data_IF_642741192816
#
_entry.id   IF_642741192816
#
_cell.length_a   1.000
_cell.length_b   1.000
_cell.length_c   1.000
_cell.angle_alpha   90.00
_cell.angle_beta   90.00
_cell.angle_gamma   90.00
#
_symmetry.space_group_name_H-M   'P 1'
#
loop_
_entity.id
_entity.type
_entity.pdbx_description
1 polymer ?
#
# COMPACT_ATOMS: atom_id res chain seq x y z
N UNK A 1 -2.10 2.57 -34.56
CA UNK A 1 -2.61 2.39 -32.91
C UNK A 1 -2.05 4.21 -32.92
N UNK A 2 -2.35 5.29 -32.08
CA UNK A 2 -1.90 6.86 -31.70
C UNK A 2 -1.74 5.90 -30.24
N UNK A 3 -0.77 5.40 -29.98
CA UNK A 3 -0.02 5.71 -28.41
C UNK A 3 -0.37 6.99 -27.97
N UNK A 4 -1.52 8.09 -27.38
CA UNK A 4 -1.57 9.10 -26.62
C UNK A 4 0.07 8.32 -25.66
N UNK A 5 1.10 9.28 -25.59
CA UNK A 5 2.18 9.33 -24.49
C UNK A 5 1.70 10.44 -23.98
N UNK A 6 1.51 10.09 -22.37
CA UNK A 6 1.26 11.13 -21.71
C UNK A 6 1.84 12.87 -22.16
N UNK A 7 2.87 13.08 -22.52
CA UNK A 7 3.25 14.51 -23.44
C UNK A 7 2.30 14.65 -24.11
N UNK A 8 0.84 14.35 -25.25
CA UNK A 8 0.28 14.99 -25.58
C UNK A 8 -0.86 15.16 -25.20
N UNK A 9 -1.21 14.69 -23.80
CA UNK A 9 -2.41 15.03 -23.11
C UNK A 9 -1.63 16.46 -22.16
N UNK A 10 -0.68 16.72 -22.10
CA UNK A 10 -0.38 17.48 -21.66
C UNK A 10 0.03 18.92 -22.37
N UNK A 11 -0.05 18.94 -23.31
CA UNK A 11 -0.25 19.89 -24.75
C UNK A 11 -1.64 20.03 -24.75
N UNK A 12 -2.83 19.51 -25.07
CA UNK A 12 -4.12 19.35 -25.18
C UNK A 12 -4.69 20.32 -24.04
N UNK A 13 -4.51 20.22 -22.65
CA UNK A 13 -4.48 20.48 -21.77
C UNK A 13 -4.65 22.34 -21.34
N UNK A 14 -3.29 22.87 -22.05
CA UNK A 14 -2.45 23.91 -22.27
C UNK A 14 -3.18 25.08 -23.27
N UNK A 15 -4.06 23.99 -24.51
CA UNK A 15 -4.90 24.81 -25.28
C UNK A 15 -6.01 25.42 -25.13
N UNK A 16 -6.47 26.73 -25.42
CA UNK A 16 -7.87 27.28 -24.55
C UNK A 16 -8.78 26.59 -24.85
N UNK A 17 -9.40 26.23 -26.04
CA UNK A 17 -10.64 25.47 -26.69
C UNK A 17 -10.75 23.86 -25.98
N UNK A 18 -9.67 23.66 -26.42
CA UNK A 18 -9.74 21.71 -25.30
C UNK A 18 -9.75 22.00 -23.90
N UNK A 19 -9.22 22.96 -22.97
CA UNK A 19 -9.21 23.44 -21.94
C UNK A 19 -11.14 23.53 -21.84
N UNK A 20 -11.78 24.37 -22.01
CA UNK A 20 -13.34 24.45 -22.14
C UNK A 20 -14.07 23.58 -22.36
N UNK A 21 -13.14 22.63 -23.05
CA UNK A 21 -14.14 20.69 -23.58
C UNK A 21 -14.35 20.42 -21.55
N UNK A 22 -12.90 20.09 -21.69
CA UNK A 22 -12.68 19.89 -20.52
C UNK A 22 -13.31 20.26 -18.88
N UNK A 23 -14.02 21.70 -18.56
CA UNK A 23 -14.37 22.06 -18.12
C UNK A 23 -16.03 21.72 -18.06
N UNK A 24 -16.39 21.67 -19.59
CA UNK A 24 -17.68 21.28 -19.20
C UNK A 24 -17.76 19.49 -19.00
N UNK A 25 -17.20 18.85 -19.33
CA UNK A 25 -16.86 17.44 -18.57
C UNK A 25 -16.93 17.25 -17.25
N UNK A 26 -16.34 18.22 -16.44
CA UNK A 26 -16.33 18.49 -15.32
C UNK A 26 -18.04 19.02 -14.69
N UNK A 27 -18.47 19.81 -15.66
CA UNK A 27 -19.97 20.38 -14.68
C UNK A 27 -20.56 19.30 -14.96
N UNK A 28 -20.38 17.98 -15.53
CA UNK A 28 -21.59 16.80 -15.23
C UNK A 28 -21.09 15.97 -15.04
N UNK A 29 -19.30 15.36 -14.52
CA UNK A 29 -18.72 14.76 -13.98
C UNK A 29 -19.27 14.16 -12.69
N UNK A 30 -19.28 12.82 -12.29
CA UNK A 30 -19.11 12.57 -10.65
C UNK A 30 -17.90 12.64 -10.00
N UNK A 31 -16.94 12.17 -10.90
CA UNK A 31 -15.45 12.37 -9.94
C UNK A 31 -14.54 12.78 -10.82
N UNK A 32 -13.73 13.94 -10.63
CA UNK A 32 -12.51 13.62 -11.28
C UNK A 32 -10.94 13.13 -10.43
N UNK A 33 -10.39 12.43 -11.34
CA UNK A 33 -8.97 11.75 -10.80
C UNK A 33 -8.03 12.33 -11.54
N UNK A 34 -6.53 13.31 -10.65
CA UNK A 34 -5.60 13.51 -11.65
C UNK A 34 -4.55 12.85 -10.20
N UNK A 35 -3.16 12.33 -10.96
CA UNK A 35 -1.96 11.85 -10.69
C UNK A 35 -0.89 12.77 -11.12
N UNK A 36 -1.49 14.42 -11.08
CA UNK A 36 -0.38 14.94 -11.16
C UNK A 36 0.56 15.26 -9.32
N UNK A 37 1.45 15.85 -10.19
CA UNK A 37 2.54 16.41 -9.08
C UNK A 37 1.24 17.93 -8.39
N UNK A 38 1.52 17.87 -6.96
CA UNK A 38 0.82 19.41 -6.41
C UNK A 38 1.10 20.70 -6.74
N UNK A 39 0.14 21.29 -7.05
CA UNK A 39 0.03 22.92 -7.65
C UNK A 39 0.02 22.51 -9.72
N UNK A 40 0.14 21.31 -10.59
CA UNK A 40 -0.25 21.38 -11.64
C UNK A 40 -1.64 21.74 -11.83
N UNK A 41 -2.28 21.20 -11.50
CA UNK A 41 -3.61 21.33 -11.85
C UNK A 41 -4.34 23.24 -11.24
N UNK A 42 -3.68 23.40 -10.68
CA UNK A 42 -4.12 24.52 -10.11
C UNK A 42 -3.70 25.95 -11.24
N UNK A 43 -2.30 25.86 -11.60
CA UNK A 43 -1.69 26.50 -12.84
C UNK A 43 -2.48 25.84 -14.21
N UNK A 44 -3.23 24.96 -14.78
CA UNK A 44 -3.79 25.25 -15.64
C UNK A 44 -4.99 25.16 -15.76
N UNK A 45 -5.50 26.11 -14.20
CA UNK A 45 -6.84 26.55 -14.25
C UNK A 45 -7.93 25.37 -13.93
N UNK A 46 -7.86 23.95 -13.25
CA UNK A 46 -8.27 22.92 -12.90
C UNK A 46 -8.16 22.46 -11.45
N UNK A 47 -7.30 23.27 -10.78
CA UNK A 47 -7.29 23.22 -9.36
C UNK A 47 -9.13 23.21 -8.26
N UNK A 48 -9.19 22.64 -7.10
CA UNK A 48 -10.07 22.13 -6.54
C UNK A 48 -10.74 23.04 -6.51
N UNK A 49 -10.27 24.03 -6.07
CA UNK A 49 -11.39 25.70 -6.06
C UNK A 49 -11.95 26.05 -7.37
N UNK A 50 -11.54 25.70 -8.41
CA UNK A 50 -11.80 25.94 -10.15
C UNK A 50 -12.52 25.27 -10.49
N UNK A 51 -12.72 23.90 -10.15
CA UNK A 51 -13.81 22.54 -10.52
C UNK A 51 -15.13 22.66 -9.37
N UNK A 52 -14.78 22.58 -8.54
CA UNK A 52 -15.61 23.25 -6.91
C UNK A 52 -16.66 24.14 -7.61
N UNK A 53 -16.65 25.57 -8.39
CA UNK A 53 -17.59 26.48 -8.79
C UNK A 53 -18.05 26.15 -9.98
N UNK A 54 -17.38 24.88 -11.02
CA UNK A 54 -17.74 24.26 -12.12
C UNK A 54 -19.16 23.33 -11.60
N UNK A 55 -18.48 22.71 -10.65
CA UNK A 55 -19.42 21.55 -10.21
C UNK A 55 -19.56 21.33 -8.79
N UNK A 56 -20.16 22.30 -7.66
CA UNK A 56 -20.05 21.88 -6.32
C UNK A 56 -20.57 20.20 -5.74
N UNK A 57 -20.85 19.22 -6.32
CA UNK A 57 -21.25 17.77 -6.40
C UNK A 57 -19.82 16.92 -6.97
N UNK A 58 -18.91 17.58 -7.19
CA UNK A 58 -17.93 16.73 -7.84
C UNK A 58 -17.14 16.31 -6.89
N UNK A 59 -16.67 15.04 -6.40
CA UNK A 59 -15.57 14.47 -5.95
C UNK A 59 -14.43 15.10 -6.63
N UNK A 60 -13.38 15.35 -5.99
CA UNK A 60 -11.94 15.82 -6.53
C UNK A 60 -11.09 14.89 -6.00
N UNK A 61 -10.08 13.73 -6.43
CA UNK A 61 -9.67 13.17 -5.89
C UNK A 61 -7.96 13.24 -6.48
N UNK A 62 -7.16 13.98 -6.09
CA UNK A 62 -5.35 14.21 -6.28
C UNK A 62 -4.94 12.95 -5.71
N UNK A 63 -4.23 12.17 -6.58
CA UNK A 63 -3.06 11.17 -5.72
C UNK A 63 -1.75 11.84 -6.49
N UNK A 64 -0.41 11.83 -5.51
CA UNK A 64 0.86 11.99 -5.08
C UNK A 64 1.33 10.92 -4.69
N UNK A 65 3.03 11.47 -4.99
CA UNK A 65 3.33 10.40 -4.26
C UNK A 65 3.57 10.06 -2.58
N UNK A 66 3.74 11.40 -1.82
CA UNK A 66 4.55 11.66 -0.77
C UNK A 66 3.15 13.13 0.00
N UNK A 67 2.24 12.98 -0.61
CA UNK A 67 1.40 14.30 -0.12
C UNK A 67 1.65 15.27 -0.53
N UNK A 68 0.83 16.19 -0.42
CA UNK A 68 0.58 17.82 -0.52
C UNK A 68 1.50 18.49 0.38
N UNK A 69 1.72 18.26 1.16
CA UNK A 69 2.80 18.95 2.91
C UNK A 69 3.94 17.82 2.34
N UNK A 70 4.94 18.56 3.27
CA UNK A 70 6.46 18.26 3.52
C UNK A 70 7.29 18.12 3.03
N UNK A 71 8.45 17.73 3.31
CA UNK A 71 9.81 17.96 2.34
C UNK A 71 10.04 17.40 0.83
N UNK A 72 9.49 15.80 1.11
CA UNK A 72 8.73 15.36 -0.27
C UNK A 72 7.99 15.45 -0.94
N UNK A 73 7.04 16.28 -0.57
CA UNK A 73 5.51 17.05 -1.69
C UNK A 73 5.64 17.04 -2.81
N UNK A 74 7.26 17.40 -3.12
CA UNK A 74 7.19 18.04 -4.86
C UNK A 74 8.30 16.68 -5.34
N UNK A 75 8.68 15.83 -4.91
CA UNK A 75 9.97 14.74 -5.05
C UNK A 75 9.03 14.50 -6.09
N UNK A 76 9.88 13.51 -7.55
CA UNK A 76 9.36 12.37 -8.10
C UNK A 76 8.95 11.18 -7.67
N UNK A 77 8.02 10.69 -7.67
CA UNK A 77 7.52 9.17 -7.01
C UNK A 77 7.90 8.08 -7.77
N UNK A 78 8.38 6.96 -8.10
CA UNK A 78 7.79 6.22 -8.84
C UNK A 78 7.86 4.60 -7.88
N UNK A 79 7.33 3.48 -8.04
CA UNK A 79 6.57 2.17 -7.12
C UNK A 79 7.86 1.74 -6.75
N UNK A 80 8.91 1.50 -7.22
CA UNK A 80 10.39 0.76 -6.34
C UNK A 80 10.69 2.01 -5.41
N UNK A 81 10.55 3.56 -5.58
CA UNK A 81 11.55 4.36 -4.58
C UNK A 81 10.24 4.52 -3.29
N UNK A 82 8.88 4.39 -3.83
CA UNK A 82 7.59 4.24 -2.48
C UNK A 82 8.10 2.87 -1.30
N UNK A 83 8.18 2.09 -2.37
CA UNK A 83 8.83 0.37 -1.46
C UNK A 83 9.49 0.82 -0.73
N UNK A 84 10.71 1.21 -1.04
CA UNK A 84 12.44 1.51 -0.54
C UNK A 84 11.72 2.28 0.67
N UNK A 85 10.83 3.17 0.67
CA UNK A 85 10.69 4.37 1.60
C UNK A 85 9.46 3.81 2.47
N UNK A 86 8.70 2.83 2.23
CA UNK A 86 7.74 2.59 3.05
C UNK A 86 7.84 1.37 4.04
N UNK A 87 9.21 0.90 3.60
CA UNK A 87 9.95 -0.12 4.57
C UNK A 87 9.54 -1.52 3.90
N UNK A 88 9.37 -1.67 2.79
CA UNK A 88 8.54 -2.94 2.09
C UNK A 88 10.23 -3.65 1.57
N UNK A 89 11.02 -3.14 1.58
CA UNK A 89 12.10 -3.89 1.00
C UNK A 89 12.60 -4.44 2.11
N UNK A 90 12.35 -3.82 3.19
CA UNK A 90 13.35 -4.69 4.82
C UNK A 90 12.48 -5.76 5.03
N UNK A 91 11.28 -4.91 4.93
CA UNK A 91 10.23 -6.61 5.30
C UNK A 91 10.54 -7.55 4.61
N UNK A 92 10.51 -7.49 3.25
CA UNK A 92 10.72 -8.57 1.69
C UNK A 92 12.25 -9.21 2.41
N UNK A 93 13.05 -8.62 3.19
CA UNK A 93 14.81 -8.94 2.71
C UNK A 93 15.21 -10.23 4.05
N UNK A 94 15.66 -11.05 3.32
CA UNK A 94 16.36 -12.37 4.49
C UNK A 94 17.83 -11.32 4.44
N UNK A 95 18.16 -11.54 6.05
CA UNK A 95 19.52 -11.38 6.46
C UNK A 95 20.29 -10.21 5.91
N UNK A 96 19.28 -9.11 6.01
CA UNK A 96 19.82 -7.54 6.06
C UNK A 96 20.32 -7.40 4.84
N UNK A 97 19.90 -8.05 3.77
CA UNK A 97 19.96 -7.49 2.52
C UNK A 97 18.35 -7.21 1.53
N UNK A 98 18.28 -5.80 1.75
CA UNK A 98 16.92 -4.72 1.47
C UNK A 98 16.66 -5.82 -0.39
N UNK A 99 15.48 -6.08 -0.46
CA UNK A 99 15.16 -6.80 -1.68
C UNK A 99 13.59 -6.23 -1.91
N UNK A 100 13.66 -5.48 -3.38
CA UNK A 100 12.63 -5.65 -3.96
C UNK A 100 11.53 -6.59 -3.86
N UNK A 101 9.75 -6.23 -3.73
CA UNK A 101 9.28 -7.01 -4.53
C UNK A 101 8.70 -6.95 -5.63
N UNK A 102 9.51 -8.10 -6.57
CA UNK A 102 9.39 -7.58 -8.20
C UNK A 102 8.16 -7.36 -8.90
N UNK A 103 7.08 -6.19 -8.20
CA UNK A 103 5.79 -6.18 -8.91
C UNK A 103 5.66 -4.39 -8.54
N UNK A 104 4.92 -3.87 -9.44
CA UNK A 104 4.13 -2.49 -9.42
C UNK A 104 3.20 -2.48 -7.94
N UNK A 105 3.78 -2.56 -6.59
CA UNK A 105 3.10 -3.56 -5.44
C UNK A 105 2.25 -1.70 -4.91
N UNK A 106 2.90 -0.58 -5.19
CA UNK A 106 2.56 0.49 -4.05
C UNK A 106 1.31 1.38 -5.17
N UNK A 107 2.26 1.33 -6.50
CA UNK A 107 0.93 1.51 -7.41
C UNK A 107 -0.59 0.93 -7.46
N UNK A 108 -0.31 -0.13 -7.49
CA UNK A 108 -1.70 -1.34 -7.13
C UNK A 108 -2.62 -0.95 -5.62
N UNK A 109 -1.52 -1.33 -4.84
CA UNK A 109 -2.16 -0.89 -3.34
C UNK A 109 -2.68 0.74 -3.42
N UNK A 110 -2.18 1.84 -3.85
CA UNK A 110 -2.83 2.90 -3.79
C UNK A 110 -4.11 2.79 -4.62
N UNK A 111 -3.98 1.99 -6.04
CA UNK A 111 -5.39 2.12 -7.00
C UNK A 111 -6.73 1.43 -6.16
N UNK A 112 -6.05 0.77 -5.46
CA UNK A 112 -6.95 0.27 -3.97
C UNK A 112 -7.61 0.78 -3.32
N UNK A 113 -6.51 1.74 -2.75
CA UNK A 113 -7.20 2.90 -1.99
C UNK A 113 -8.15 4.07 -2.03
N UNK A 114 -7.75 4.26 -3.42
CA UNK A 114 -7.97 4.68 -4.15
C UNK A 114 -9.63 4.91 -4.57
N UNK A 115 -10.04 3.94 -5.03
CA UNK A 115 -11.20 3.54 -5.20
C UNK A 115 -11.88 2.47 -4.20
N UNK A 116 -11.42 2.08 -2.96
CA UNK A 116 -11.96 2.78 -1.55
C UNK A 116 -12.63 3.89 -0.98
N UNK A 117 -11.79 4.77 -1.31
CA UNK A 117 -11.66 6.06 -0.77
C UNK A 117 -13.48 6.75 -1.78
N UNK A 118 -13.07 6.63 -2.78
CA UNK A 118 -14.07 6.93 -3.95
C UNK A 118 -15.43 6.52 -3.41
N UNK A 119 -15.26 4.97 -3.55
CA UNK A 119 -16.64 4.47 -3.22
C UNK A 119 -17.45 4.98 -1.93
N UNK A 120 -16.17 5.09 -0.73
CA UNK A 120 -16.78 6.03 0.45
C UNK A 120 -17.62 7.44 0.06
N UNK A 121 -16.48 7.93 -0.36
CA UNK A 121 -17.19 9.17 -1.03
C UNK A 121 -18.24 9.74 -1.87
N UNK A 122 -18.36 8.65 -2.83
CA UNK A 122 -19.87 8.83 -3.42
C UNK A 122 -21.04 8.15 -2.31
N UNK A 123 -21.07 7.33 -1.40
CA UNK A 123 -22.12 7.07 -0.74
C UNK A 123 -22.38 8.12 0.28
N UNK A 124 -21.09 8.76 0.99
CA UNK A 124 -21.23 9.83 1.73
C UNK A 124 -22.30 11.08 0.92
N UNK A 125 -22.10 10.94 -0.53
CA UNK A 125 -22.64 12.27 -1.11
C UNK A 125 -23.77 12.20 -1.12
N UNK A 126 -24.24 10.86 -1.73
CA UNK A 126 -25.70 9.78 -2.03
C UNK A 126 -26.24 10.55 -0.13
N UNK A 127 -25.90 10.50 0.57
CA UNK A 127 -26.61 10.26 2.14
C UNK A 127 -26.54 11.73 2.35
N UNK A 128 -25.65 13.03 1.85
CA UNK A 128 -25.56 14.10 2.82
C UNK A 128 -26.01 15.52 1.81
N UNK A 129 -25.26 14.83 0.66
CA UNK A 129 -25.59 15.99 -0.37
C UNK A 129 -23.97 16.70 -0.55
N UNK A 130 -23.18 16.30 0.14
CA UNK A 130 -21.69 17.55 0.45
C UNK A 130 -20.90 16.07 -0.25
N UNK A 131 -20.00 17.13 -1.42
CA UNK A 131 -18.52 16.47 -2.32
C UNK A 131 -17.58 16.62 -1.23
N UNK A 132 -17.00 15.54 -1.45
CA UNK A 132 -15.19 15.53 -0.39
C UNK A 132 -13.92 16.06 -1.44
N UNK A 133 -13.04 16.38 -1.20
CA UNK A 133 -12.00 16.50 -1.74
C UNK A 133 -11.18 15.44 -1.34
N UNK A 134 -10.71 14.71 -1.65
CA UNK A 134 -9.85 13.03 -1.53
C UNK A 134 -8.49 13.57 -1.63
N UNK A 135 -7.33 13.52 -0.83
CA UNK A 135 -5.81 13.69 -1.01
C UNK A 135 -4.95 12.45 -0.89
N UNK A 136 -4.45 11.58 -1.99
CA UNK A 136 -4.55 10.41 -1.27
C UNK A 136 -2.61 10.25 -2.25
N UNK A 137 -2.23 10.04 -1.01
CA UNK A 137 -0.75 9.60 -1.47
C UNK A 137 0.16 8.46 -1.21
N UNK A 138 1.15 7.70 -2.24
CA UNK A 138 1.26 6.55 -2.81
C UNK A 138 2.27 5.94 -1.00
N UNK A 139 2.85 7.24 -0.45
CA UNK A 139 3.71 6.65 0.74
C UNK A 139 2.29 5.98 1.37
N UNK A 140 1.50 6.75 2.16
CA UNK A 140 0.54 6.43 3.02
C UNK A 140 -0.24 5.51 3.02
N UNK A 141 -0.18 5.20 1.67
CA UNK A 141 -1.20 3.86 1.06
C UNK A 141 -0.37 2.59 1.05
N UNK A 142 0.87 2.43 1.15
CA UNK A 142 1.85 1.79 1.44
C UNK A 142 2.04 1.11 2.95
N UNK A 143 2.57 2.51 3.04
CA UNK A 143 2.64 2.42 5.04
C UNK A 143 1.56 2.06 5.49
N UNK A 144 0.19 2.15 5.69
CA UNK A 144 -0.86 1.77 6.03
C UNK A 144 -1.17 0.11 5.56
N UNK A 145 -1.13 -0.13 4.38
CA UNK A 145 -0.87 -1.65 4.39
C UNK A 145 0.14 -2.40 4.69
N UNK A 146 1.57 -1.79 4.77
CA UNK A 146 2.28 -2.83 5.46
C UNK A 146 2.15 -2.45 7.22
N UNK A 147 2.14 -1.40 8.11
CA UNK A 147 1.99 -1.51 8.86
C UNK A 147 1.47 -2.73 10.32
N UNK A 148 0.39 -3.19 10.05
CA UNK A 148 -0.20 -4.37 10.70
C UNK A 148 1.31 -5.85 10.74
N UNK A 149 2.02 -5.93 9.62
CA UNK A 149 2.81 -7.38 9.76
C UNK A 149 4.00 -7.18 9.55
N UNK A 150 4.49 -5.29 9.49
CA UNK A 150 5.94 -5.60 9.27
C UNK A 150 6.58 -4.45 10.31
N UNK A 151 5.25 -3.56 11.10
CA UNK A 151 5.61 -2.33 11.58
C UNK A 151 5.59 -2.64 13.19
N UNK A 152 4.96 -3.65 13.95
CA UNK A 152 3.91 -3.92 14.85
C UNK A 152 5.20 -3.54 16.25
N UNK A 153 6.44 -3.85 15.84
CA UNK A 153 7.15 -3.50 17.22
C UNK A 153 7.77 -2.16 16.83
N UNK A 154 7.37 -1.43 16.22
CA UNK A 154 7.00 0.42 16.02
C UNK A 154 5.99 1.06 16.64
N UNK A 155 5.03 0.22 17.10
CA UNK A 155 4.00 0.55 17.63
C UNK A 155 3.73 1.27 18.46
N UNK A 156 4.75 0.16 19.67
CA UNK A 156 4.84 0.66 21.14
C UNK A 156 5.73 1.02 21.34
N UNK A 157 6.15 2.24 22.16
CA UNK A 157 7.15 3.13 22.24
C UNK A 157 7.56 2.99 23.93
N UNK A 158 6.95 2.25 24.55
CA UNK A 158 7.24 2.55 25.92
C UNK A 158 8.51 1.18 26.39
N UNK A 159 9.64 1.34 27.02
CA UNK A 159 10.46 0.99 27.56
C UNK A 159 10.44 -0.72 28.02
N UNK A 160 9.17 -0.73 28.52
CA UNK A 160 9.04 -2.06 28.93
C UNK A 160 7.74 -3.26 28.17
N UNK A 161 8.00 -2.67 26.65
CA UNK A 161 7.46 -3.59 26.33
C UNK A 161 8.12 -4.58 25.66
N UNK A 162 7.70 -5.84 25.67
CA UNK A 162 8.30 -7.21 24.84
C UNK A 162 7.69 -7.27 23.65
N UNK A 163 8.98 -6.46 22.89
CA UNK A 163 9.30 -7.28 21.14
C UNK A 163 9.02 -9.01 21.02
N UNK A 164 7.79 -8.64 19.97
CA UNK A 164 7.90 -10.32 19.82
C UNK A 164 8.59 -10.32 18.32
N UNK A 165 9.14 -11.14 17.55
CA UNK A 165 9.87 -11.46 16.53
C UNK A 165 8.83 -11.00 15.08
N UNK A 166 8.84 -10.28 14.07
CA UNK A 166 7.77 -9.77 13.58
C UNK A 166 7.42 -11.06 12.86
N UNK A 167 5.22 -11.12 12.22
CA UNK A 167 5.08 -12.29 11.88
C UNK A 167 5.64 -12.30 10.16
N UNK A 168 6.33 -11.26 9.43
CA UNK A 168 6.91 -11.62 8.37
C UNK A 168 8.05 -12.64 8.46
N UNK A 169 8.70 -12.57 9.65
CA UNK A 169 10.23 -13.81 9.65
C UNK A 169 9.39 -15.46 10.22
N UNK A 170 8.24 -15.50 10.13
CA UNK A 170 7.70 -17.15 9.73
C UNK A 170 7.59 -17.29 8.63
N UNK A 171 7.83 -16.31 7.56
CA UNK A 171 7.52 -16.35 5.99
C UNK A 171 8.60 -17.31 5.50
N UNK A 172 8.56 -18.61 5.83
CA UNK A 172 9.99 -19.50 5.03
C UNK A 172 9.50 -20.41 4.13
N UNK A 173 10.48 -20.66 2.83
CA UNK A 173 10.54 -21.66 2.25
C UNK A 173 11.19 -22.72 2.37
N UNK A 174 10.95 -23.86 2.69
CA UNK A 174 12.08 -24.92 3.20
C UNK A 174 12.69 -25.36 1.78
N UNK A 175 13.92 -25.58 1.60
CA UNK A 175 14.21 -26.62 0.44
C UNK A 175 13.92 -28.05 0.36
N UNK A 176 13.27 -28.58 -0.66
CA UNK A 176 13.15 -30.10 -0.28
C UNK A 176 14.33 -30.70 -1.54
N UNK A 177 13.78 -32.15 -1.70
CA UNK A 177 14.60 -33.04 -2.71
C UNK A 177 15.20 -32.60 -4.34
N UNK A 178 13.62 -31.90 -4.75
CA UNK A 178 12.84 -31.48 -6.20
C UNK A 178 12.55 -30.12 -6.23
N UNK A 179 13.01 -29.31 -4.76
CA UNK A 179 11.91 -27.88 -5.08
C UNK A 179 11.67 -27.48 -3.73
N UNK A 180 10.68 -26.24 -3.44
CA UNK A 180 10.19 -25.68 -2.20
C UNK A 180 9.27 -26.52 -1.44
N UNK A 181 8.83 -25.84 -0.15
CA UNK A 181 8.26 -26.17 0.31
C UNK A 181 7.69 -24.96 1.20
N UNK A 182 6.30 -24.38 1.32
CA UNK A 182 5.86 -23.55 2.12
C UNK A 182 5.03 -24.17 3.23
N UNK A 183 5.50 -23.85 4.43
CA UNK A 183 4.78 -24.60 5.44
C UNK A 183 3.60 -23.38 6.39
N UNK A 184 2.66 -23.58 6.83
CA UNK A 184 2.22 -22.52 8.19
C UNK A 184 1.67 -23.60 9.08
N UNK A 185 1.88 -23.35 9.90
CA UNK A 185 1.39 -24.11 11.50
C UNK A 185 1.24 -23.11 12.63
N UNK A 186 0.11 -23.25 13.41
CA UNK A 186 -0.15 -22.20 14.13
C UNK A 186 -1.01 -22.88 15.48
N UNK A 187 -1.39 -23.96 15.16
CA UNK A 187 -1.80 -24.98 16.50
C UNK A 187 -0.78 -26.07 16.55
N UNK A 188 -0.81 -26.20 17.90
CA UNK A 188 0.52 -27.80 18.08
C UNK A 188 -0.28 -28.36 17.73
N UNK A 189 -1.61 -29.12 17.58
CA UNK A 189 -1.99 -30.12 16.66
C UNK A 189 -1.28 -29.90 15.17
N UNK A 190 -1.47 -28.99 14.44
CA UNK A 190 -0.75 -28.70 13.44
C UNK A 190 1.10 -29.27 13.10
N UNK A 191 1.91 -28.76 14.26
CA UNK A 191 2.78 -28.98 14.37
C UNK A 191 3.15 -30.18 14.83
N UNK A 192 2.49 -31.34 15.39
CA UNK A 192 2.18 -32.76 16.04
C UNK A 192 2.15 -33.12 14.70
N UNK A 193 1.44 -32.82 13.25
CA UNK A 193 1.21 -33.44 12.05
C UNK A 193 2.21 -32.89 11.62
N UNK A 194 3.20 -32.02 11.71
CA UNK A 194 4.35 -31.84 10.64
C UNK A 194 5.27 -32.68 11.44
N UNK A 195 5.86 -32.96 12.58
CA UNK A 195 6.77 -34.08 13.64
C UNK A 195 6.34 -34.94 13.06
N UNK A 196 5.50 -35.50 12.87
CA UNK A 196 4.78 -36.87 12.28
C UNK A 196 5.50 -37.06 10.52
N UNK A 197 4.96 -36.13 9.85
CA UNK A 197 5.17 -35.76 8.18
C UNK A 197 6.55 -36.65 8.11
N UNK A 198 7.40 -35.59 8.70
CA UNK A 198 8.86 -35.48 9.08
C UNK A 198 9.23 -37.00 9.57
N UNK A 199 8.75 -37.76 10.65
CA UNK A 199 9.50 -38.75 10.88
C UNK A 199 9.80 -38.80 11.81
N UNK A 200 9.95 -37.45 12.87
CA UNK A 200 9.93 -36.93 14.45
C UNK A 200 8.89 -37.31 15.26
N UNK A 201 8.25 -37.96 15.68
CA UNK A 201 7.07 -37.95 16.83
C UNK A 201 7.35 -37.81 18.45
N UNK A 202 8.74 -38.18 18.91
CA UNK A 202 9.53 -37.80 19.81
C UNK A 202 9.02 -36.45 20.21
N UNK A 203 8.96 -35.70 19.22
CA UNK A 203 9.36 -34.08 19.40
C UNK A 203 8.08 -33.35 20.19
N UNK A 204 6.52 -34.55 19.75
CA UNK A 204 5.83 -34.00 20.21
C UNK A 204 5.58 -34.39 22.04
N UNK A 205 6.42 -35.03 22.31
CA UNK A 205 6.29 -35.17 24.05
C UNK A 205 8.09 -34.20 24.59
N UNK A 206 8.55 -33.59 23.54
CA UNK A 206 9.80 -32.83 23.85
C UNK A 206 9.40 -31.67 24.73
N UNK A 207 10.03 -31.48 25.81
CA UNK A 207 9.48 -30.40 26.57
C UNK A 207 9.95 -28.85 25.75
N UNK A 208 10.67 -29.02 24.65
CA UNK A 208 11.02 -27.78 23.64
C UNK A 208 10.11 -27.46 23.06
N UNK A 209 9.39 -28.72 22.60
CA UNK A 209 8.59 -28.76 21.31
C UNK A 209 7.10 -28.96 21.40
N UNK A 210 6.68 -29.30 22.63
CA UNK A 210 5.52 -29.65 22.97
C UNK A 210 4.42 -28.89 23.30
N UNK A 211 4.82 -27.56 22.92
CA UNK A 211 3.50 -26.07 23.01
C UNK A 211 4.42 -24.85 22.30
N UNK A 212 3.55 -23.80 22.09
CA UNK A 212 3.40 -22.98 21.14
C UNK A 212 4.78 -21.71 21.84
N UNK A 213 4.67 -21.63 23.02
CA UNK A 213 5.69 -21.12 24.02
C UNK A 213 6.95 -21.81 24.18
N UNK A 214 7.14 -23.43 24.45
CA UNK A 214 8.66 -23.56 24.53
C UNK A 214 9.15 -23.75 22.68
N UNK A 215 8.30 -23.56 21.83
CA UNK A 215 8.72 -23.01 20.24
C UNK A 215 9.48 -22.33 20.51
N UNK A 216 8.66 -21.34 20.53
CA UNK A 216 9.19 -20.06 20.39
C UNK A 216 10.29 -19.15 21.02
N UNK A 217 10.62 -20.55 22.23
CA UNK A 217 11.96 -20.57 22.89
C UNK A 217 13.62 -20.99 22.13
N UNK A 218 12.39 -22.20 21.85
CA UNK A 218 13.91 -22.94 20.62
C UNK A 218 14.14 -23.01 19.29
N UNK A 219 13.72 -21.68 18.89
CA UNK A 219 13.34 -21.52 17.39
C UNK A 219 14.24 -22.16 16.64
N UNK A 220 15.58 -22.11 17.20
CA UNK A 220 16.76 -22.05 16.40
C UNK A 220 17.66 -23.55 16.65
N UNK A 221 16.86 -24.22 17.31
CA UNK A 221 16.89 -25.05 17.41
C UNK A 221 16.17 -27.04 16.48
#
# INVERSE_FOLDING_TARGET
TNRLVGSEMCIRDREKDDLEIVKKLISNADILINNFRPGVMDKIGLGESDCKKLNDKLIYASINGFGDSGPFSTAPAYDHVVQAMAGATDIQSDLDEPSYIKTLLCDKITAYTVCQSLSSALFKRERTGIADRLNLSMIDSAVFFLWPDGMMNHTLLDDDVVTLPPLTKSYNLYKCKDGFLSIAALSDAQWFGIFRALGLPEYIEDERFNNAFARSENMVE
#
